data_IF_944406293586
#
_entry.id   IF_944406293586
#
_cell.length_a   1.000
_cell.length_b   1.000
_cell.length_c   1.000
_cell.angle_alpha   90.00
_cell.angle_beta   90.00
_cell.angle_gamma   90.00
#
_symmetry.space_group_name_H-M   'P 1'
#
loop_
_entity.id
_entity.type
_entity.pdbx_description
1 polymer ?
#
# COMPACT_ATOMS: atom_id res chain seq x y z
N UNK A 1 3.13 28.83 27.11
CA UNK A 1 3.63 28.07 26.12
C UNK A 1 2.45 26.90 26.50
N UNK A 2 1.71 26.35 25.47
CA UNK A 2 0.89 24.76 25.44
C UNK A 2 2.08 23.98 25.00
N UNK A 3 2.35 23.18 25.72
CA UNK A 3 2.86 21.81 26.08
C UNK A 3 3.27 21.23 24.85
N UNK A 4 3.64 21.39 23.61
CA UNK A 4 3.84 20.35 22.29
C UNK A 4 3.85 18.86 22.41
N UNK A 5 2.88 18.16 22.11
CA UNK A 5 2.24 16.90 22.19
C UNK A 5 2.73 15.66 21.43
N UNK A 6 3.58 15.17 21.06
CA UNK A 6 3.99 14.52 20.02
C UNK A 6 3.02 12.98 19.70
N UNK A 7 3.34 12.78 18.56
CA UNK A 7 2.19 11.47 17.97
C UNK A 7 3.14 10.71 16.93
N UNK A 8 3.44 9.25 17.48
CA UNK A 8 4.14 8.44 16.29
C UNK A 8 3.30 7.50 15.32
N UNK A 9 3.51 8.01 14.57
CA UNK A 9 2.82 7.29 12.88
C UNK A 9 3.57 6.42 12.50
N UNK A 10 2.70 4.54 12.29
CA UNK A 10 4.19 3.72 11.96
C UNK A 10 3.07 2.89 10.59
N UNK A 11 4.22 2.53 9.83
CA UNK A 11 3.56 2.09 8.24
C UNK A 11 4.43 0.57 8.42
N UNK A 12 4.31 -0.37 8.50
CA UNK A 12 5.31 -1.60 8.55
C UNK A 12 4.80 -2.49 7.57
N UNK A 13 5.26 -2.47 5.96
CA UNK A 13 4.63 -3.40 4.97
C UNK A 13 5.40 -4.21 4.67
N UNK A 14 5.53 -5.10 3.85
CA UNK A 14 6.11 -5.96 3.58
C UNK A 14 7.30 -6.03 2.62
N UNK A 15 7.55 -4.36 2.66
CA UNK A 15 9.28 -4.24 2.03
C UNK A 15 9.81 -3.16 2.86
N UNK A 16 9.43 -2.72 3.49
CA UNK A 16 9.46 -1.33 4.61
C UNK A 16 8.70 -0.83 5.23
N UNK A 17 9.58 -0.02 6.23
CA UNK A 17 8.75 0.31 7.31
C UNK A 17 9.05 1.86 7.75
N UNK A 18 8.27 2.61 7.53
CA UNK A 18 7.97 4.19 7.72
C UNK A 18 7.98 4.02 8.98
N UNK A 19 8.16 5.41 9.96
CA UNK A 19 7.67 5.99 11.03
C UNK A 19 7.66 7.61 11.21
N UNK A 20 7.00 7.93 11.98
CA UNK A 20 7.30 9.69 11.83
C UNK A 20 6.84 10.23 13.12
N UNK A 21 7.10 11.28 13.45
CA UNK A 21 6.73 12.01 14.81
C UNK A 21 6.10 13.15 14.26
N UNK A 22 4.90 13.55 14.64
CA UNK A 22 4.41 14.66 14.57
C UNK A 22 3.50 15.08 15.42
N UNK A 23 3.54 16.07 15.66
CA UNK A 23 2.02 17.20 16.35
C UNK A 23 1.09 17.19 15.91
N UNK A 24 -0.27 18.00 17.02
CA UNK A 24 -1.46 17.97 16.81
C UNK A 24 -2.12 18.73 15.53
N UNK A 25 -0.85 19.99 15.22
CA UNK A 25 -1.45 20.37 14.14
C UNK A 25 -1.06 20.30 12.58
N UNK A 26 -0.26 18.78 12.62
CA UNK A 26 0.35 18.35 11.64
C UNK A 26 1.72 18.62 11.10
N UNK A 27 2.30 19.27 12.22
CA UNK A 27 3.71 19.36 11.47
C UNK A 27 4.43 18.09 11.78
N UNK A 28 5.56 17.69 10.60
CA UNK A 28 6.32 16.71 10.79
C UNK A 28 7.67 17.17 11.94
N UNK A 29 8.21 16.47 12.45
CA UNK A 29 9.06 16.51 13.54
C UNK A 29 10.66 15.60 13.11
N UNK A 30 10.01 14.59 12.90
CA UNK A 30 10.91 13.94 12.64
C UNK A 30 10.72 12.69 12.09
N UNK A 31 11.16 11.44 11.02
CA UNK A 31 11.33 10.55 10.24
C UNK A 31 12.22 9.94 10.23
N UNK A 32 11.68 7.79 10.41
CA UNK A 32 12.65 7.01 10.14
C UNK A 32 12.43 6.03 9.33
N UNK A 33 13.15 5.23 8.33
CA UNK A 33 13.23 4.04 7.74
C UNK A 33 13.70 2.70 8.32
N UNK A 34 13.12 1.39 8.00
CA UNK A 34 13.80 0.21 7.70
C UNK A 34 13.71 -0.78 6.99
N UNK A 35 13.70 -1.61 6.98
CA UNK A 35 13.29 -2.58 6.33
C UNK A 35 12.09 -3.33 6.08
N UNK A 36 11.32 -4.32 5.83
CA UNK A 36 10.08 -5.21 6.23
C UNK A 36 9.80 -4.95 7.48
N UNK A 37 8.74 -4.80 7.96
CA UNK A 37 8.36 -4.96 9.16
C UNK A 37 7.14 -5.96 9.26
N UNK A 38 6.70 -6.48 8.04
CA UNK A 38 5.74 -8.00 8.15
C UNK A 38 5.97 -8.90 8.95
N UNK A 39 5.96 -9.51 10.16
CA UNK A 39 6.68 -9.93 10.89
C UNK A 39 6.10 -11.82 10.77
N UNK A 40 4.99 -11.71 9.20
CA UNK A 40 5.08 -13.53 8.70
C UNK A 40 6.30 -13.67 7.78
N UNK A 41 6.91 -12.61 7.79
CA UNK A 41 8.22 -12.75 6.53
C UNK A 41 9.27 -12.88 7.52
N UNK A 42 9.52 -12.22 8.32
CA UNK A 42 11.07 -12.18 9.13
C UNK A 42 10.44 -12.03 10.68
N UNK A 43 9.76 -13.37 11.25
CA UNK A 43 9.31 -13.30 12.42
C UNK A 43 9.35 -12.21 13.49
N UNK A 44 8.50 -12.55 14.76
CA UNK A 44 8.59 -11.16 15.68
C UNK A 44 9.52 -10.05 16.01
N UNK A 45 10.84 -11.18 16.08
CA UNK A 45 11.92 -10.38 16.24
C UNK A 45 12.39 -9.38 15.28
N UNK A 46 12.39 -10.08 14.20
CA UNK A 46 12.66 -9.23 12.96
C UNK A 46 12.09 -8.24 12.38
N UNK A 47 10.16 -7.99 13.07
CA UNK A 47 9.64 -7.24 13.08
C UNK A 47 9.87 -6.15 14.31
N UNK A 48 10.18 -6.43 15.57
CA UNK A 48 10.59 -5.41 16.06
C UNK A 48 11.93 -4.63 16.19
N UNK A 49 13.17 -5.44 15.52
CA UNK A 49 13.83 -4.87 14.66
C UNK A 49 13.67 -3.73 14.01
N UNK A 50 12.95 -4.20 12.34
CA UNK A 50 12.26 -3.11 11.87
C UNK A 50 11.64 -1.61 12.68
N UNK A 51 10.60 -2.03 12.97
CA UNK A 51 9.93 -1.30 14.22
C UNK A 51 11.02 -0.55 15.12
N UNK A 52 11.79 -0.92 15.78
CA UNK A 52 13.12 -0.13 16.26
C UNK A 52 13.54 0.92 15.53
N UNK A 53 14.30 0.19 14.75
CA UNK A 53 15.20 1.18 13.77
C UNK A 53 14.13 2.13 13.61
N UNK A 54 13.38 2.22 12.78
CA UNK A 54 12.46 3.19 12.43
C UNK A 54 12.11 3.94 12.75
N UNK A 55 12.03 3.80 14.70
CA UNK A 55 11.44 4.40 15.44
C UNK A 55 12.81 5.22 15.94
N UNK A 56 13.56 4.66 16.14
CA UNK A 56 15.00 5.57 16.75
C UNK A 56 15.93 6.54 15.49
N UNK A 57 15.04 6.23 14.36
CA UNK A 57 15.23 7.16 12.67
C UNK A 57 14.60 8.66 13.39
N UNK A 58 13.34 7.79 13.31
CA UNK A 58 12.24 9.20 13.26
C UNK A 58 12.49 10.17 14.81
N UNK A 59 13.12 9.50 15.87
CA UNK A 59 12.99 10.21 17.49
C UNK A 59 14.48 11.10 17.29
N UNK A 60 15.27 10.49 16.71
CA UNK A 60 16.76 11.09 16.34
C UNK A 60 16.71 12.15 15.54
N UNK A 61 15.82 12.48 14.43
CA UNK A 61 15.92 13.46 13.46
C UNK A 61 15.04 14.42 13.98
N UNK A 62 13.86 13.86 15.32
CA UNK A 62 13.29 15.16 16.08
C UNK A 62 13.98 15.46 17.06
N UNK A 63 15.03 14.82 17.52
CA UNK A 63 15.56 15.20 18.87
C UNK A 63 14.77 14.92 20.49
N UNK A 64 13.97 13.93 20.03
CA UNK A 64 12.97 13.42 21.07
C UNK A 64 13.33 11.98 21.62
N UNK A 65 12.77 11.65 22.66
CA UNK A 65 13.00 10.42 23.42
C UNK A 65 11.47 9.79 23.05
N UNK A 66 11.46 8.36 23.25
CA UNK A 66 10.52 7.14 23.45
C UNK A 66 9.36 8.13 24.48
N UNK A 67 9.94 8.39 25.57
CA UNK A 67 8.71 9.18 26.50
C UNK A 67 8.58 10.16 26.00
N UNK A 68 8.52 11.22 25.38
CA UNK A 68 8.08 12.53 24.84
C UNK A 68 7.17 12.28 23.94
N UNK A 69 6.24 11.40 23.29
CA UNK A 69 5.30 10.69 22.64
C UNK A 69 4.00 10.41 23.36
N UNK A 70 2.81 11.24 22.94
CA UNK A 70 2.01 10.53 24.22
C UNK A 70 1.23 9.74 23.47
N UNK A 71 1.27 9.42 22.14
CA UNK A 71 0.20 8.15 21.63
C UNK A 71 0.63 8.17 20.24
N UNK A 72 0.77 6.46 20.13
CA UNK A 72 1.24 5.90 18.73
C UNK A 72 -0.17 5.11 18.35
N UNK A 73 -0.09 5.76 16.61
CA UNK A 73 -0.82 4.56 15.75
C UNK A 73 0.06 3.37 14.79
N UNK A 74 0.15 2.61 15.02
CA UNK A 74 0.95 1.30 13.94
C UNK A 74 0.01 0.68 13.21
N UNK A 75 0.41 0.36 12.06
CA UNK A 75 -0.50 0.07 10.66
C UNK A 75 0.92 -1.07 10.60
N UNK A 76 0.47 -2.32 10.77
CA UNK A 76 1.05 -3.40 10.33
C UNK A 76 0.65 -4.46 9.74
N UNK A 77 1.21 -4.71 8.12
CA UNK A 77 1.57 -5.52 7.26
C UNK A 77 1.51 -7.32 8.54
N UNK A 78 0.63 -8.15 8.09
CA UNK A 78 0.48 -9.72 8.81
C UNK A 78 -0.63 -9.00 10.12
N UNK A 79 -0.97 -7.82 10.54
CA UNK A 79 -2.12 -8.09 11.59
C UNK A 79 -3.43 -8.55 10.42
N UNK A 80 -3.74 -9.41 10.14
CA UNK A 80 -4.32 -10.04 9.74
C UNK A 80 -5.94 -10.93 10.36
N UNK A 81 -5.65 -11.40 10.80
CA UNK A 81 -6.19 -12.33 11.79
C UNK A 81 -6.79 -11.89 13.17
N UNK A 82 -7.77 -12.14 13.89
CA UNK A 82 -8.06 -11.94 15.30
C UNK A 82 -6.91 -11.95 16.27
N UNK A 83 -6.07 -13.54 15.67
CA UNK A 83 -4.74 -13.95 16.76
C UNK A 83 -3.52 -12.80 16.96
N UNK A 84 -3.36 -12.19 15.99
CA UNK A 84 -2.22 -11.30 15.19
C UNK A 84 -1.87 -10.10 16.31
N UNK A 85 -3.18 -9.55 16.90
CA UNK A 85 -3.02 -8.57 17.71
C UNK A 85 -2.60 -9.29 19.05
N UNK A 86 -2.95 -10.01 20.26
CA UNK A 86 -2.28 -10.81 21.10
C UNK A 86 -0.30 -11.30 20.63
N UNK A 87 -0.07 -11.31 19.59
CA UNK A 87 1.15 -12.00 19.13
C UNK A 87 2.32 -10.51 19.42
N UNK A 88 1.45 -9.48 18.57
CA UNK A 88 1.92 -8.40 18.38
C UNK A 88 1.94 -7.44 19.29
N UNK A 89 1.15 -7.34 20.16
CA UNK A 89 0.88 -6.03 21.12
C UNK A 89 2.42 -6.48 22.22
N UNK A 90 3.26 -7.58 22.66
CA UNK A 90 4.08 -7.92 23.12
C UNK A 90 5.37 -7.37 22.40
N UNK A 91 5.27 -6.90 21.33
CA UNK A 91 6.48 -6.75 20.33
C UNK A 91 6.47 -5.23 20.47
N UNK A 92 5.49 -4.49 20.23
CA UNK A 92 5.41 -3.35 20.29
C UNK A 92 5.30 -2.50 21.77
N UNK A 93 5.09 -3.59 22.89
CA UNK A 93 5.62 -3.17 24.48
C UNK A 93 6.78 -2.80 24.29
N UNK A 94 7.75 -3.41 24.13
CA UNK A 94 9.28 -3.27 23.94
C UNK A 94 9.81 -1.78 23.56
N UNK A 95 9.03 -1.58 22.21
CA UNK A 95 9.29 0.01 21.96
C UNK A 95 9.62 1.08 23.00
N UNK A 96 8.72 1.02 23.97
CA UNK A 96 8.70 1.93 25.62
C UNK A 96 7.79 3.05 25.00
N UNK A 97 7.34 2.92 23.84
CA UNK A 97 6.36 4.13 23.63
C UNK A 97 4.86 4.00 24.53
N UNK A 98 5.20 5.51 25.29
CA UNK A 98 4.08 5.43 26.69
C UNK A 98 2.54 6.12 25.65
N UNK A 99 1.39 5.77 26.73
CA UNK A 99 0.35 6.76 26.06
C UNK A 99 -0.69 5.43 25.37
N UNK A 100 -1.87 5.93 24.60
CA UNK A 100 -2.54 4.82 24.25
C UNK A 100 -2.14 4.60 22.62
N UNK A 101 -2.34 3.73 22.24
CA UNK A 101 -2.05 2.85 20.85
C UNK A 101 -3.21 2.26 20.12
N UNK A 102 -3.06 2.57 18.73
CA UNK A 102 -4.01 1.63 17.79
C UNK A 102 -3.26 0.70 17.26
N UNK A 103 -3.45 -0.02 17.09
CA UNK A 103 -2.91 -1.51 15.93
C UNK A 103 -3.87 -1.93 15.59
N UNK A 104 -3.16 -1.65 13.87
CA UNK A 104 -4.60 -2.02 12.62
C UNK A 104 -3.27 -2.56 11.72
N UNK A 105 -4.18 -3.70 10.78
CA UNK A 105 -3.61 -3.67 9.45
C UNK A 105 -3.38 -2.78 8.82
N UNK A 106 -2.00 -2.49 7.92
CA UNK A 106 -1.46 -1.43 7.11
C UNK A 106 -2.23 -0.69 5.97
N UNK A 107 -3.24 -1.75 5.38
CA UNK A 107 -4.10 -0.85 4.66
C UNK A 107 -5.17 -0.10 5.41
N UNK A 108 -5.22 0.35 6.52
CA UNK A 108 -6.14 1.16 7.79
C UNK A 108 -5.45 2.12 7.72
N UNK A 109 -4.05 2.13 8.04
CA UNK A 109 -3.55 3.46 8.12
C UNK A 109 -3.02 4.27 6.44
N UNK A 110 -3.28 2.96 5.36
CA UNK A 110 -3.23 4.04 4.42
C UNK A 110 -4.48 4.56 3.83
N UNK A 111 -5.71 4.17 4.45
CA UNK A 111 -7.07 4.21 4.47
C UNK A 111 -7.03 6.24 5.14
N UNK A 112 -7.09 6.29 6.35
CA UNK A 112 -6.65 6.86 7.50
C UNK A 112 -6.19 8.28 6.46
N UNK A 113 -4.53 7.91 6.14
CA UNK A 113 -3.98 8.76 5.29
C UNK A 113 -4.67 9.61 4.19
N UNK A 114 -5.44 8.96 3.20
CA UNK A 114 -6.43 9.43 1.83
C UNK A 114 -7.55 9.76 2.18
N UNK A 115 -8.31 9.79 3.45
CA UNK A 115 -9.48 9.99 3.49
C UNK A 115 -9.37 11.04 4.72
N UNK A 116 -10.70 12.03 4.63
CA UNK A 116 -10.96 13.33 5.03
C UNK A 116 -12.06 12.82 6.08
N UNK A 117 -12.68 12.36 5.84
CA UNK A 117 -13.95 11.54 5.98
C UNK A 117 -13.49 10.66 7.35
N UNK A 118 -12.42 9.72 7.09
CA UNK A 118 -11.58 8.73 7.88
C UNK A 118 -11.93 7.21 7.97
N UNK A 119 -13.52 7.24 7.03
CA UNK A 119 -13.76 5.92 6.97
C UNK A 119 -14.11 5.89 4.99
N UNK A 120 -14.15 4.81 4.32
CA UNK A 120 -14.21 4.30 2.94
C UNK A 120 -12.96 2.88 2.65
N UNK A 121 -12.76 2.62 1.66
CA UNK A 121 -12.29 1.63 1.06
C UNK A 121 -11.00 2.28 0.73
N UNK A 122 -9.70 1.30 0.97
CA UNK A 122 -8.47 1.87 0.66
C UNK A 122 -8.01 0.17 -0.35
N UNK A 123 -7.19 0.53 -1.64
CA UNK A 123 -6.88 -0.45 -2.06
C UNK A 123 -5.46 -0.08 -2.35
N UNK A 124 -4.76 -0.90 -1.92
CA UNK A 124 -3.43 -1.11 -1.87
C UNK A 124 -2.71 -2.17 -2.93
N UNK A 125 -2.09 -1.86 -3.64
CA UNK A 125 -1.13 -2.61 -4.56
C UNK A 125 0.08 -2.37 -5.48
N UNK A 126 1.05 -2.98 -4.99
CA UNK A 126 2.23 -2.64 -4.94
C UNK A 126 2.98 -4.35 -5.12
N UNK A 127 4.06 -4.52 -4.21
CA UNK A 127 4.88 -5.70 -4.14
C UNK A 127 3.36 -7.23 -4.07
N UNK A 128 2.66 -7.14 -3.33
CA UNK A 128 0.88 -7.57 -2.62
C UNK A 128 0.06 -6.69 -2.90
N UNK A 129 -1.11 -6.93 -2.62
CA UNK A 129 -2.77 -6.39 -2.95
C UNK A 129 -3.49 -6.63 -1.41
N UNK A 130 -3.68 -5.85 -0.98
CA UNK A 130 -4.99 -6.06 0.27
C UNK A 130 -6.04 -4.42 0.02
N UNK A 131 -6.79 -5.01 -0.08
CA UNK A 131 -8.14 -4.31 -0.16
C UNK A 131 -8.98 -3.73 1.03
N UNK A 132 -9.39 -2.93 2.23
CA UNK A 132 -9.89 -2.80 3.43
C UNK A 132 -10.68 -1.88 3.17
N UNK A 133 -11.65 -1.68 4.04
CA UNK A 133 -12.45 -0.58 4.40
C UNK A 133 -13.01 -0.72 5.77
N UNK A 134 -13.87 0.40 6.08
CA UNK A 134 -14.38 0.37 7.53
C UNK A 134 -15.80 1.61 6.80
N UNK A 135 -16.73 1.69 7.52
CA UNK A 135 -18.11 2.42 7.31
C UNK A 135 -17.86 2.96 8.77
N UNK A 136 -18.89 4.03 8.63
CA UNK A 136 -19.06 5.65 9.84
C UNK A 136 -19.73 4.61 11.38
N UNK A 137 -19.79 3.10 10.84
CA UNK A 137 -20.65 2.35 12.28
C UNK A 137 -19.40 1.76 12.91
N UNK A 138 -18.37 2.09 11.77
CA UNK A 138 -17.11 1.02 12.80
C UNK A 138 -16.80 -0.09 12.05
N UNK A 139 -18.16 -0.92 11.02
CA UNK A 139 -17.46 -2.27 11.06
C UNK A 139 -16.68 -1.84 9.36
N UNK A 140 -15.45 -3.46 9.87
CA UNK A 140 -14.57 -3.35 9.07
C UNK A 140 -14.79 -4.74 7.95
N UNK A 141 -13.63 -4.46 6.83
CA UNK A 141 -14.29 -5.76 6.23
C UNK A 141 -12.82 -5.11 5.08
N UNK A 142 -12.13 -6.50 5.13
CA UNK A 142 -10.94 -6.47 3.85
C UNK A 142 -10.84 -8.00 3.03
N UNK A 143 -9.99 -8.26 2.04
CA UNK A 143 -9.36 -9.06 1.61
C UNK A 143 -8.55 -10.11 2.70
N UNK A 144 -8.58 -11.31 2.05
CA UNK A 144 -7.14 -11.98 2.75
C UNK A 144 -5.58 -11.61 2.40
N UNK A 145 -5.56 -10.75 1.87
CA UNK A 145 -4.30 -10.62 1.19
C UNK A 145 -3.03 -12.01 0.98
N UNK A 146 -4.04 -13.24 0.67
CA UNK A 146 -3.26 -14.13 0.19
C UNK A 146 -2.69 -14.70 -0.73
N UNK A 147 -3.34 -13.84 -1.75
CA UNK A 147 -2.54 -14.15 -3.46
C UNK A 147 -4.04 -14.43 -3.97
N UNK A 148 -3.34 -14.41 -5.88
CA UNK A 148 -4.93 -14.95 -6.58
C UNK A 148 -5.74 -15.96 -6.61
N UNK A 149 -5.06 -17.13 -5.63
CA UNK A 149 -5.34 -18.09 -4.98
C UNK A 149 -6.93 -17.91 -4.58
N UNK A 150 -6.44 -16.85 -3.74
CA UNK A 150 -7.70 -17.11 -2.59
C UNK A 150 -8.81 -15.48 -3.35
N UNK A 151 -8.51 -14.96 -4.49
CA UNK A 151 -9.25 -13.84 -4.66
C UNK A 151 -8.69 -12.78 -4.64
N UNK A 152 -7.70 -12.65 -4.13
CA UNK A 152 -6.46 -11.37 -4.07
C UNK A 152 -5.34 -10.93 -5.33
N UNK A 153 -6.34 -10.84 -6.28
CA UNK A 153 -4.90 -10.67 -7.28
C UNK A 153 -5.38 -8.93 -7.76
N UNK A 154 -4.10 -8.45 -8.46
CA UNK A 154 -4.26 -6.78 -8.14
C UNK A 154 -2.66 -6.58 -7.72
N UNK A 155 -1.59 -7.32 -7.71
CA UNK A 155 -0.39 -7.11 -7.41
C UNK A 155 0.18 -6.71 -8.24
N UNK A 156 1.33 -6.18 -8.59
CA UNK A 156 2.47 -5.70 -9.37
C UNK A 156 3.11 -7.48 -10.38
N UNK A 157 2.99 -8.29 -9.33
CA UNK A 157 3.21 -9.73 -9.84
C UNK A 157 1.84 -10.25 -10.74
N UNK A 158 1.06 -9.73 -10.63
CA UNK A 158 -0.06 -10.21 -11.18
C UNK A 158 -0.10 -9.66 -13.18
N UNK A 159 0.05 -8.64 -12.86
CA UNK A 159 0.58 -7.57 -14.23
C UNK A 159 1.51 -8.03 -14.98
N UNK A 160 2.33 -8.36 -14.23
CA UNK A 160 3.78 -9.10 -14.54
C UNK A 160 3.33 -10.67 -15.12
N UNK A 161 2.50 -11.32 -14.56
CA UNK A 161 2.22 -12.57 -15.06
C UNK A 161 1.19 -12.62 -16.14
N UNK A 162 0.35 -11.91 -15.90
CA UNK A 162 -0.69 -11.82 -17.64
C UNK A 162 0.37 -11.38 -19.03
N UNK A 163 0.93 -10.35 -18.54
CA UNK A 163 2.03 -10.31 -19.45
C UNK A 163 3.11 -11.34 -20.10
N UNK A 164 3.44 -11.90 -19.10
CA UNK A 164 4.40 -13.31 -19.56
C UNK A 164 3.40 -14.17 -20.58
N UNK A 165 2.30 -14.44 -19.80
CA UNK A 165 1.49 -15.24 -20.67
C UNK A 165 0.94 -14.65 -21.76
N UNK A 166 0.81 -13.26 -22.17
CA UNK A 166 0.58 -12.81 -23.27
C UNK A 166 1.62 -12.94 -24.73
N UNK A 167 2.68 -12.91 -24.05
CA UNK A 167 4.08 -13.08 -24.21
C UNK A 167 4.08 -14.94 -25.30
N UNK A 168 3.92 -15.59 -24.34
CA UNK A 168 3.99 -16.94 -24.76
C UNK A 168 2.61 -17.48 -25.49
N UNK A 169 1.19 -16.47 -25.48
CA UNK A 169 0.11 -16.37 -26.46
C UNK A 169 0.37 -16.19 -27.92
N UNK A 170 1.17 -15.37 -27.84
CA UNK A 170 2.09 -14.43 -29.06
C UNK A 170 3.01 -15.47 -29.87
N UNK A 171 4.02 -16.11 -28.87
CA UNK A 171 4.51 -16.89 -29.57
C UNK A 171 4.34 -18.41 -29.75
N UNK A 172 2.66 -18.90 -29.29
CA UNK A 172 2.43 -20.03 -30.14
C UNK A 172 0.94 -20.12 -30.79
N UNK A 173 0.69 -18.45 -31.17
CA UNK A 173 -0.09 -18.32 -32.09
C UNK A 173 -1.58 -18.20 -31.73
N UNK A 174 -2.01 -18.40 -30.47
CA UNK A 174 -2.94 -18.20 -29.17
C UNK A 174 -3.43 -16.85 -29.06
N UNK A 175 -2.58 -15.73 -29.42
CA UNK A 175 -2.70 -14.63 -29.08
C UNK A 175 -2.01 -13.61 -30.05
N UNK A 176 -2.47 -12.26 -30.04
CA UNK A 176 -1.70 -11.63 -30.94
C UNK A 176 -0.36 -10.69 -30.78
N UNK A 177 0.21 -10.57 -31.85
CA UNK A 177 1.97 -10.03 -31.16
C UNK A 177 2.07 -8.76 -30.64
N UNK A 178 2.85 -8.65 -29.32
CA UNK A 178 2.93 -7.63 -28.98
C UNK A 178 4.44 -7.15 -28.45
N UNK A 179 4.55 -5.92 -28.71
CA UNK A 179 5.65 -5.02 -28.08
C UNK A 179 6.58 -5.78 -26.45
N UNK A 180 5.36 -6.00 -25.52
CA UNK A 180 6.02 -7.10 -24.38
C UNK A 180 7.17 -7.95 -24.86
N UNK A 181 6.88 -8.50 -26.00
CA UNK A 181 7.80 -9.73 -25.97
C UNK A 181 9.28 -9.55 -26.59
N UNK A 182 9.73 -7.84 -27.37
CA UNK A 182 10.63 -7.35 -27.45
C UNK A 182 11.15 -6.32 -25.98
N UNK A 183 10.32 -5.98 -25.52
CA UNK A 183 10.37 -5.09 -24.13
C UNK A 183 11.23 -6.51 -23.16
N UNK A 184 10.77 -7.85 -22.69
CA UNK A 184 11.10 -8.53 -22.07
C UNK A 184 12.55 -9.05 -23.04
N UNK A 185 12.67 -8.96 -24.14
CA UNK A 185 13.87 -10.15 -24.36
C UNK A 185 15.03 -8.95 -24.22
N UNK A 186 15.12 -7.60 -24.62
CA UNK A 186 15.91 -6.30 -23.83
C UNK A 186 16.03 -6.92 -22.72
N UNK A 187 15.19 -6.65 -21.92
CA UNK A 187 15.57 -6.46 -20.16
C UNK A 187 16.49 -8.08 -19.86
N UNK A 188 16.40 -8.96 -20.75
CA UNK A 188 16.66 -10.39 -20.12
C UNK A 188 17.69 -10.84 -21.40
N UNK A 189 18.41 -9.69 -22.01
CA UNK A 189 19.02 -9.50 -22.94
C UNK A 189 18.81 -11.36 -23.58
N UNK A 190 17.61 -11.81 -24.22
CA UNK A 190 17.84 -12.93 -24.77
C UNK A 190 17.56 -12.71 -26.25
N UNK A 191 17.65 -13.79 -27.00
CA UNK A 191 17.83 -14.05 -28.14
C UNK A 191 16.64 -13.73 -29.06
N UNK A 192 15.76 -14.57 -28.26
CA UNK A 192 14.68 -14.73 -28.72
C UNK A 192 13.14 -15.56 -27.27
N UNK A 193 12.46 -15.64 -27.74
CA UNK A 193 11.38 -16.06 -26.53
C UNK A 193 11.70 -17.87 -26.38
N UNK A 194 12.01 -17.92 -27.24
CA UNK A 194 12.83 -19.86 -26.46
C UNK A 194 13.78 -19.94 -26.27
N UNK A 195 14.72 -18.79 -26.17
CA UNK A 195 15.92 -18.42 -25.27
C UNK A 195 16.08 -18.29 -23.92
N UNK A 196 14.60 -17.36 -23.88
CA UNK A 196 14.60 -16.55 -22.60
C UNK A 196 13.93 -17.94 -22.15
N UNK A 197 12.79 -18.64 -22.13
CA UNK A 197 12.37 -19.35 -21.52
C UNK A 197 13.09 -20.77 -21.24
N UNK A 198 13.99 -20.89 -22.04
CA UNK A 198 15.57 -22.44 -21.66
C UNK A 198 15.86 -21.57 -20.65
N UNK A 199 16.63 -20.26 -20.41
CA UNK A 199 17.56 -19.69 -19.30
C UNK A 199 16.35 -19.76 -18.42
N UNK A 200 15.47 -19.56 -18.17
CA UNK A 200 14.61 -19.08 -17.17
C UNK A 200 14.50 -20.47 -16.41
N UNK A 201 13.77 -21.74 -17.04
CA UNK A 201 13.70 -23.19 -16.78
C UNK A 201 14.71 -23.81 -16.27
N UNK A 202 16.36 -23.05 -17.15
CA UNK A 202 17.56 -23.89 -16.20
C UNK A 202 18.04 -22.80 -15.23
N UNK A 203 17.35 -21.63 -14.55
CA UNK A 203 17.45 -21.06 -13.37
C UNK A 203 19.19 -19.95 -14.11
N UNK A 204 19.28 -20.12 -15.44
CA UNK A 204 20.16 -18.76 -15.75
C UNK A 204 19.45 -17.62 -16.01
N UNK A 205 18.14 -17.17 -15.81
CA UNK A 205 17.54 -16.11 -15.77
C UNK A 205 16.50 -16.49 -14.88
N UNK A 206 16.21 -15.04 -13.50
CA UNK A 206 15.55 -14.98 -13.05
C UNK A 206 13.68 -15.03 -13.25
N UNK A 207 12.61 -15.73 -12.21
CA UNK A 207 11.10 -15.42 -13.34
C UNK A 207 11.11 -14.14 -13.52
N UNK A 208 10.28 -13.80 -14.43
CA UNK A 208 9.27 -12.79 -14.27
C UNK A 208 8.39 -12.54 -12.92
N UNK A 209 8.70 -10.88 -12.60
CA UNK A 209 8.41 -10.65 -11.13
C UNK A 209 7.81 -9.48 -11.08
N UNK A 210 6.96 -8.95 -10.42
CA UNK A 210 6.34 -7.61 -9.72
C UNK A 210 7.59 -6.30 -10.01
N UNK A 211 8.83 -6.68 -10.26
CA UNK A 211 9.53 -5.79 -10.54
C UNK A 211 9.64 -5.14 -12.22
N UNK A 212 8.63 -6.16 -13.24
CA UNK A 212 8.91 -5.54 -14.42
C UNK A 212 7.97 -4.89 -14.85
N UNK A 213 6.87 -5.10 -13.76
CA UNK A 213 5.51 -4.09 -13.76
C UNK A 213 5.79 -2.42 -14.84
N UNK A 214 6.85 -2.03 -14.18
CA UNK A 214 7.02 -0.67 -14.92
C UNK A 214 7.17 -1.04 -16.48
N UNK A 215 7.70 -1.96 -16.93
CA UNK A 215 8.22 -1.82 -17.97
C UNK A 215 6.61 -2.41 -18.94
N UNK A 216 5.57 -3.02 -17.93
CA UNK A 216 4.42 -3.13 -19.14
C UNK A 216 3.81 -2.11 -19.60
N UNK A 217 3.63 -0.89 -18.23
CA UNK A 217 3.26 0.04 -17.98
C UNK A 217 3.77 1.24 -19.05
N UNK A 218 5.21 1.27 -19.70
CA UNK A 218 5.61 1.84 -20.59
C UNK A 218 4.94 1.42 -21.88
N UNK A 219 5.01 -0.03 -22.18
CA UNK A 219 4.50 -0.37 -23.01
C UNK A 219 3.26 -0.03 -23.06
N UNK A 220 2.53 -0.12 -22.35
CA UNK A 220 1.26 0.53 -22.50
C UNK A 220 0.67 1.63 -23.40
N UNK A 221 1.66 2.70 -22.48
CA UNK A 221 1.66 3.60 -22.85
C UNK A 221 1.88 3.95 -24.21
N UNK A 222 3.13 3.41 -24.62
CA UNK A 222 3.82 3.42 -25.87
C UNK A 222 2.51 3.05 -27.19
N UNK A 223 1.02 2.15 -26.73
CA UNK A 223 0.58 2.04 -27.45
C UNK A 223 0.59 0.44 -28.02
N UNK A 224 0.87 0.23 -26.83
CA UNK A 224 0.59 -1.66 -27.26
C UNK A 224 -0.46 -2.03 -26.75
N UNK A 225 -2.00 -2.49 -27.38
CA UNK A 225 -2.75 -3.09 -27.14
C UNK A 225 -3.40 -3.98 -25.89
N UNK A 226 -2.16 -5.07 -25.76
CA UNK A 226 -2.18 -6.81 -25.21
C UNK A 226 -1.75 -5.48 -23.97
N UNK A 227 -0.61 -5.07 -23.91
CA UNK A 227 -0.09 -4.17 -22.30
C UNK A 227 -1.23 -3.77 -21.86
N UNK A 228 -2.05 -2.62 -22.72
CA UNK A 228 -2.77 -2.15 -22.61
C UNK A 228 -4.21 -3.09 -21.56
N UNK A 229 -4.55 -4.01 -22.14
CA UNK A 229 -5.51 -5.03 -22.18
C UNK A 229 -5.12 -6.01 -20.49
N UNK A 230 -3.81 -6.19 -20.27
CA UNK A 230 -3.12 -6.25 -19.29
C UNK A 230 -3.68 -5.58 -17.47
N UNK A 231 -3.59 -4.29 -17.87
CA UNK A 231 -3.50 -3.19 -16.89
C UNK A 231 -5.10 -3.10 -17.08
N UNK A 232 -5.87 -3.03 -17.93
CA UNK A 232 -7.56 -3.04 -17.91
C UNK A 232 -7.80 -4.32 -17.14
N UNK A 233 -7.47 -5.42 -17.20
CA UNK A 233 -7.99 -6.37 -16.59
C UNK A 233 -7.57 -6.78 -15.20
N UNK A 234 -6.03 -6.28 -14.96
CA UNK A 234 -5.92 -6.37 -13.37
C UNK A 234 -6.54 -5.18 -12.77
N UNK A 235 -6.84 -3.98 -13.81
CA UNK A 235 -7.47 -2.94 -12.91
C UNK A 235 -9.34 -3.13 -12.37
N UNK A 236 -9.96 -3.45 -13.08
CA UNK A 236 -11.15 -3.87 -13.58
C UNK A 236 -11.12 -4.81 -12.08
N UNK A 237 -10.31 -5.73 -12.29
CA UNK A 237 -10.52 -6.91 -10.77
C UNK A 237 -10.20 -6.15 -9.54
N UNK A 238 -9.46 -5.09 -9.45
CA UNK A 238 -9.54 -4.08 -7.95
C UNK A 238 -10.78 -3.69 -7.90
N UNK A 239 -11.01 -3.29 -8.75
CA UNK A 239 -12.34 -2.58 -8.88
C UNK A 239 -13.91 -3.66 -8.26
N UNK A 240 -13.60 -4.48 -8.90
CA UNK A 240 -14.57 -5.76 -8.79
C UNK A 240 -14.59 -5.56 -7.13
N UNK A 241 -13.21 -6.30 -6.79
CA UNK A 241 -13.20 -6.22 -5.22
C UNK A 241 -13.33 -5.27 -4.41
N UNK A 242 -12.67 -3.88 -4.64
CA UNK A 242 -13.50 -2.46 -3.69
C UNK A 242 -15.35 -2.54 -3.55
N UNK A 243 -15.69 -3.24 -5.03
CA UNK A 243 -17.41 -2.87 -4.73
C UNK A 243 -17.69 -4.19 -4.07
N UNK A 244 -17.12 -5.02 -3.82
CA UNK A 244 -17.32 -6.52 -2.92
C UNK A 244 -17.30 -6.07 -1.67
N UNK A 245 -16.17 -5.07 -1.31
CA UNK A 245 -15.92 -4.90 -0.02
C UNK A 245 -16.64 -3.56 0.70
N UNK A 246 -17.31 -2.59 -0.51
CA UNK A 246 -18.14 -1.63 -0.09
C UNK A 246 -19.92 -2.28 0.42
N UNK A 247 -20.07 -3.50 -0.87
CA UNK A 247 -21.32 -3.71 -0.07
C UNK A 247 -21.83 -4.81 0.57
N UNK A 248 -20.34 -5.23 1.50
CA UNK A 248 -20.50 -6.09 2.74
C UNK A 248 -20.58 -4.73 3.74
N UNK A 249 -19.97 -3.83 3.26
CA UNK A 249 -19.90 -2.49 4.39
C UNK A 249 -20.96 -1.70 4.23
N UNK A 250 -21.99 -1.88 3.46
CA UNK A 250 -23.30 -1.23 2.86
C UNK A 250 -23.19 0.29 2.73
N UNK A 251 -21.79 0.56 2.15
CA UNK A 251 -21.89 1.65 1.51
C UNK A 251 -22.17 2.36 0.20
N UNK A 252 -22.67 1.42 -1.08
CA UNK A 252 -22.67 1.52 -2.56
C UNK A 252 -23.37 2.91 -2.38
N UNK A 253 -24.42 2.55 -1.44
CA UNK A 253 -25.75 4.14 -1.72
C UNK A 253 -25.50 5.33 -1.05
N UNK A 254 -23.94 5.60 -0.88
CA UNK A 254 -23.62 6.66 0.09
C UNK A 254 -22.09 7.02 -0.18
N UNK A 255 -22.07 8.38 0.03
CA UNK A 255 -20.31 8.74 -0.42
C UNK A 255 -19.60 7.94 0.32
N UNK A 256 -18.29 7.79 0.29
CA UNK A 256 -17.34 7.35 1.10
C UNK A 256 -15.82 7.78 -0.04
N UNK A 257 -14.69 7.72 0.72
CA UNK A 257 -13.51 7.75 -0.03
C UNK A 257 -12.89 6.44 -0.81
N UNK A 258 -12.35 6.22 -1.59
CA UNK A 258 -11.87 5.47 -2.35
C UNK A 258 -10.21 5.69 -2.34
N UNK A 259 -9.58 4.91 -1.08
CA UNK A 259 -7.79 5.39 -1.15
C UNK A 259 -7.45 4.57 -2.06
N UNK A 260 -6.90 4.73 -3.22
CA UNK A 260 -5.68 3.97 -3.74
C UNK A 260 -4.35 4.61 -3.03
N UNK A 261 -3.53 3.07 -3.15
CA UNK A 261 -2.05 3.62 -2.75
C UNK A 261 -1.60 2.11 -3.07
N UNK A 262 -0.40 2.62 -2.92
CA UNK A 262 0.62 1.49 -3.32
C UNK A 262 1.70 2.09 -4.73
N UNK A 263 2.43 1.12 -5.26
CA UNK A 263 3.61 1.38 -6.34
C UNK A 263 3.48 1.66 -7.34
N UNK A 264 1.79 0.41 -7.64
CA UNK A 264 1.24 0.35 -8.96
C UNK A 264 0.24 1.93 -9.33
N UNK A 265 -0.28 2.85 -8.49
CA UNK A 265 -0.78 4.00 -8.53
C UNK A 265 -0.12 4.94 -8.77
N UNK A 266 1.36 5.25 -8.28
CA UNK A 266 2.04 5.92 -8.57
C UNK A 266 2.42 6.28 -10.15
N UNK A 267 2.46 5.44 -10.70
CA UNK A 267 2.71 5.32 -12.38
C UNK A 267 2.20 6.35 -13.26
N UNK A 268 2.53 7.06 -13.97
CA UNK A 268 1.57 8.47 -14.55
C UNK A 268 0.69 7.96 -15.69
N UNK A 269 0.69 6.80 -16.29
CA UNK A 269 -0.02 6.28 -16.99
C UNK A 269 -1.15 5.50 -16.60
N UNK A 270 -2.59 6.64 -16.57
CA UNK A 270 -4.14 6.40 -15.55
C UNK A 270 -4.64 5.20 -15.87
N UNK A 271 -4.10 4.28 -16.96
CA UNK A 271 -5.25 3.47 -17.59
C UNK A 271 -5.40 2.41 -16.48
N UNK A 272 -4.70 1.70 -15.92
CA UNK A 272 -5.03 1.30 -14.56
C UNK A 272 -5.56 1.46 -13.34
N UNK A 273 -5.43 2.78 -12.93
CA UNK A 273 -6.39 3.50 -12.19
C UNK A 273 -7.71 3.80 -12.28
N UNK A 274 -7.81 4.36 -13.97
CA UNK A 274 -8.95 4.85 -14.48
C UNK A 274 -9.94 3.48 -14.44
N UNK A 275 -9.25 1.96 -14.81
CA UNK A 275 -10.06 1.06 -15.00
C UNK A 275 -10.64 0.41 -13.76
N UNK A 276 -10.20 0.76 -12.75
CA UNK A 276 -10.59 0.25 -11.26
C UNK A 276 -11.73 1.56 -11.00
N UNK A 277 -11.50 2.63 -11.22
CA UNK A 277 -12.48 3.67 -11.28
C UNK A 277 -13.47 3.54 -11.78
N UNK A 278 -13.29 3.35 -12.93
CA UNK A 278 -14.97 2.97 -13.43
C UNK A 278 -15.49 1.71 -13.03
N UNK A 279 -14.94 1.00 -12.83
CA UNK A 279 -15.64 -0.35 -11.82
C UNK A 279 -16.69 0.16 -10.74
N UNK A 280 -15.67 1.08 -9.73
CA UNK A 280 -16.17 0.90 -8.92
C UNK A 280 -17.44 2.08 -8.79
N UNK A 281 -17.09 3.51 -9.63
CA UNK A 281 -18.50 4.35 -10.53
C UNK A 281 -19.73 3.61 -10.81
N UNK A 282 -19.48 2.50 -11.42
CA UNK A 282 -20.23 2.04 -12.27
C UNK A 282 -21.73 1.23 -11.08
N UNK A 283 -21.25 0.87 -9.32
CA UNK A 283 -21.66 0.36 -8.88
C UNK A 283 -22.00 1.51 -7.59
N UNK A 284 -21.26 2.08 -7.40
CA UNK A 284 -21.25 3.28 -6.26
C UNK A 284 -20.50 4.83 -6.70
N UNK A 285 -21.89 5.37 -7.39
CA UNK A 285 -21.01 6.70 -8.52
C UNK A 285 -21.40 7.96 -7.15
N UNK A 286 -21.59 7.81 -6.25
CA UNK A 286 -20.95 9.21 -4.97
C UNK A 286 -19.76 8.98 -4.32
N UNK A 287 -18.74 7.46 -4.93
CA UNK A 287 -16.94 7.47 -4.42
C UNK A 287 -16.46 8.63 -4.77
N UNK A 288 -15.67 9.16 -3.96
CA UNK A 288 -14.55 9.70 -4.59
C UNK A 288 -13.64 9.24 -4.60
N UNK A 289 -12.32 9.42 -5.07
CA UNK A 289 -11.03 8.47 -5.66
C UNK A 289 -9.94 9.52 -5.03
N UNK A 290 -9.13 8.95 -4.49
CA UNK A 290 -7.56 9.83 -4.42
C UNK A 290 -7.03 9.09 -4.43
N UNK A 291 -5.60 9.44 -4.91
CA UNK A 291 -4.08 8.66 -4.99
C UNK A 291 -3.78 9.16 -4.17
N UNK A 292 -3.11 8.47 -3.36
CA UNK A 292 -2.47 8.26 -1.75
C UNK A 292 -0.80 8.66 -2.09
N UNK A 293 -0.19 9.74 -2.16
CA UNK A 293 0.39 9.88 -2.57
C UNK A 293 1.70 10.21 -1.64
N UNK A 294 1.22 10.46 -0.24
CA UNK A 294 1.82 10.42 0.90
C UNK A 294 2.35 9.32 1.29
N UNK A 295 3.49 8.95 2.75
CA UNK A 295 3.59 7.70 3.01
C UNK A 295 2.32 6.99 3.89
N UNK A 296 1.80 6.11 4.20
CA UNK A 296 0.73 5.95 4.76
C UNK A 296 0.99 5.96 6.67
N UNK A 297 1.79 6.06 7.19
CA UNK A 297 2.54 6.51 8.08
C UNK A 297 1.89 7.72 8.74
N UNK A 298 1.22 8.20 7.83
CA UNK A 298 0.83 9.91 8.34
C UNK A 298 -0.65 9.26 8.77
N UNK A 299 -0.94 8.62 8.11
CA UNK A 299 -2.55 7.80 8.92
C UNK A 299 -2.22 7.42 10.27
N UNK A 300 -1.13 6.53 10.74
CA UNK A 300 -0.81 6.08 11.57
C UNK A 300 -0.51 7.41 12.83
N UNK A 301 0.12 8.87 12.64
CA UNK A 301 0.08 9.69 13.38
C UNK A 301 -1.50 10.08 13.32
N UNK A 302 -2.68 10.39 12.52
CA UNK A 302 -3.79 10.59 12.79
C UNK A 302 -4.50 9.91 13.65
N UNK A 303 -4.38 8.84 13.47
CA UNK A 303 -4.86 7.74 14.56
C UNK A 303 -4.15 7.59 16.07
N UNK A 304 -2.91 8.34 15.75
CA UNK A 304 -2.47 8.42 17.09
C UNK A 304 -2.79 9.73 18.02
N UNK A 305 -2.98 10.72 17.10
CA UNK A 305 -4.02 11.87 17.81
C UNK A 305 -5.27 11.86 18.20
N UNK A 306 -6.22 11.08 17.55
CA UNK A 306 -7.27 10.63 17.84
C UNK A 306 -7.30 10.10 19.10
N UNK A 307 -6.47 8.64 18.83
CA UNK A 307 -6.30 7.95 20.16
C UNK A 307 -6.26 8.94 21.68
N UNK A 308 -5.86 9.57 21.37
CA UNK A 308 -4.91 10.72 22.45
C UNK A 308 -6.55 11.48 22.62
N UNK A 309 -7.24 11.39 22.07
CA UNK A 309 -8.47 12.15 22.23
C UNK A 309 -8.58 13.93 22.05
N UNK A 310 -7.64 14.56 20.77
CA UNK A 310 -7.54 15.48 20.13
C UNK A 310 -8.20 15.06 18.85
N UNK A 311 -9.09 16.42 18.43
CA UNK A 311 -9.96 16.12 16.96
C UNK A 311 -8.75 16.05 16.15
N UNK A 312 -8.69 15.31 15.11
CA UNK A 312 -8.39 15.61 13.35
C UNK A 312 -9.00 16.41 12.43
N UNK A 313 -8.70 17.89 12.13
CA UNK A 313 -9.60 18.49 11.06
C UNK A 313 -9.14 18.13 9.53
N UNK A 314 -9.48 18.47 8.46
CA UNK A 314 -9.49 18.09 6.88
C UNK A 314 -7.67 18.97 6.99
N UNK A 315 -7.39 19.84 7.91
CA UNK A 315 -6.76 21.44 7.63
C UNK A 315 -5.30 20.60 8.26
N UNK A 316 -5.53 19.70 9.46
CA UNK A 316 -4.28 18.90 9.93
C UNK A 316 -3.70 17.25 9.43
N UNK A 317 -4.66 16.99 8.51
CA UNK A 317 -4.37 16.21 7.68
C UNK A 317 -4.06 16.27 6.03
N UNK A 318 -4.01 17.72 6.04
CA UNK A 318 -3.57 18.31 4.56
C UNK A 318 -1.83 18.54 5.03
N UNK A 319 -2.01 19.02 5.91
CA UNK A 319 -0.67 19.89 6.43
C UNK A 319 0.18 18.87 6.81
N UNK A 320 -0.01 17.69 7.40
CA UNK A 320 0.74 16.36 7.55
C UNK A 320 1.02 15.81 5.65
N UNK A 321 0.22 15.57 5.30
CA UNK A 321 0.78 15.03 4.21
C UNK A 321 1.27 15.95 2.92
N UNK A 322 1.04 17.34 3.54
CA UNK A 322 2.48 18.28 2.35
C UNK A 322 3.99 18.22 3.05
N UNK A 323 3.99 18.10 4.13
CA UNK A 323 5.20 17.85 5.36
C UNK A 323 5.27 16.77 4.79
N UNK A 324 4.96 15.78 4.68
CA UNK A 324 5.40 14.00 4.49
C UNK A 324 6.11 14.44 3.22
N UNK A 325 5.62 14.77 2.13
CA UNK A 325 6.28 14.90 0.87
C UNK A 325 7.50 15.81 0.97
N UNK A 326 7.73 16.56 1.43
CA UNK A 326 9.29 17.34 1.82
C UNK A 326 10.09 16.31 2.79
N UNK A 327 9.52 15.18 3.65
CA UNK A 327 10.53 14.03 3.98
C UNK A 327 10.89 13.32 3.08
N UNK A 328 11.98 12.96 2.21
CA UNK A 328 12.29 12.12 1.10
C UNK A 328 12.63 10.74 1.59
N UNK A 329 13.00 10.51 3.33
CA UNK A 329 12.66 9.04 3.35
C UNK A 329 11.58 8.65 3.55
N UNK A 330 10.12 9.37 3.34
CA UNK A 330 9.46 8.65 3.26
C UNK A 330 8.86 8.48 1.60
N UNK A 331 9.45 8.98 0.79
CA UNK A 331 9.41 8.86 -0.36
C UNK A 331 9.97 7.65 -1.55
N UNK A 332 11.31 7.66 -1.11
CA UNK A 332 12.05 6.72 -1.81
C UNK A 332 11.92 4.95 -1.17
#
# INVERSE_FOLDING_TARGET
MSDLRYYLGVDAGGTKTHALIADSSGRIHGAGRAGTGNWESVGLDGALHSLTQALDGALSSAGLHAADVCAAGYGLAGMDWPSDGPRLLPVLDQLNVPGPRVLVNDAYVALRAGSDAGYGIAVISGTGVTIAGHNRAGEHFRTFALGGEWGDFGASSDVVALATRAIAYAYTGRGPATQLTERFLEYYQARDTLDLVERITRGQAAVPNGRLAPLVFTTAAAGDEVARAVLVEVGQELGRNAVAIAGKLQMLDQPFDLVLAGGTFRDPYPLFRDALIEIVHASAPQVQPTTLLAAPAVGGALLAIEAAGETVDAQVRQRLIAEARQWQVLLA
#
